data_IF_734595661200
#
_entry.id   IF_734595661200
#
_cell.length_a   1.000
_cell.length_b   1.000
_cell.length_c   1.000
_cell.angle_alpha   90.00
_cell.angle_beta   90.00
_cell.angle_gamma   90.00
#
_symmetry.space_group_name_H-M   'P 1'
#
loop_
_entity.id
_entity.type
_entity.pdbx_description
1 polymer ?
#
# COMPACT_ATOMS: atom_id res chain seq x y z
N UNK A 1 12.73 11.08 -2.34
CA UNK A 1 12.58 11.88 -1.38
C UNK A 1 12.41 11.51 -0.14
N UNK A 2 13.30 11.45 0.69
CA UNK A 2 13.07 10.46 2.13
C UNK A 2 11.83 11.98 3.20
N UNK A 3 10.70 10.59 3.46
CA UNK A 3 9.35 11.41 3.88
C UNK A 3 9.20 11.29 4.95
N UNK A 4 10.11 10.19 5.70
CA UNK A 4 9.87 10.31 7.33
C UNK A 4 8.87 8.96 7.93
N UNK A 5 8.25 8.09 6.46
CA UNK A 5 7.53 7.31 7.01
C UNK A 5 7.54 6.26 7.47
N UNK A 6 8.71 5.48 7.78
CA UNK A 6 9.30 4.41 8.26
C UNK A 6 8.74 4.14 9.81
N UNK A 7 8.27 3.07 9.66
CA UNK A 7 7.14 2.55 11.08
C UNK A 7 5.91 3.26 11.18
N UNK A 8 5.80 4.44 10.63
CA UNK A 8 4.45 5.12 10.43
C UNK A 8 3.29 4.23 10.24
N UNK A 9 1.86 4.01 10.43
CA UNK A 9 0.92 3.58 9.81
C UNK A 9 0.30 3.99 9.02
N UNK A 10 -0.43 3.55 7.89
CA UNK A 10 -1.15 4.02 6.71
C UNK A 10 -2.34 3.34 5.77
N UNK A 11 -3.58 4.16 6.13
CA UNK A 11 -4.33 3.43 5.74
C UNK A 11 -4.66 3.74 3.86
N UNK A 12 -4.87 2.60 3.52
CA UNK A 12 -5.14 3.06 1.90
C UNK A 12 -6.32 2.93 1.59
N UNK A 13 -7.54 3.05 1.16
CA UNK A 13 -8.74 2.79 0.69
C UNK A 13 -8.65 2.57 -1.20
N UNK A 14 -9.23 1.56 -1.87
CA UNK A 14 -9.12 1.58 -2.96
C UNK A 14 -7.61 1.11 -3.40
N UNK A 15 -7.09 0.39 -2.61
CA UNK A 15 -5.58 0.02 -2.75
C UNK A 15 -5.62 -0.84 -4.13
N UNK A 16 -6.91 -1.58 -4.29
CA UNK A 16 -6.24 -2.39 -4.98
C UNK A 16 -5.83 -2.20 -6.70
N UNK A 17 -5.97 -1.01 -7.06
CA UNK A 17 -5.84 -0.44 -8.29
C UNK A 17 -5.36 0.61 -8.74
N UNK A 18 -4.86 1.66 -9.94
CA UNK A 18 -4.67 2.73 -9.64
C UNK A 18 -3.83 3.22 -9.20
N UNK A 19 -4.33 4.55 -8.82
CA UNK A 19 -3.40 5.82 -7.76
C UNK A 19 -3.29 5.09 -6.24
N UNK A 20 -4.43 4.15 -5.81
CA UNK A 20 -4.41 3.55 -4.40
C UNK A 20 -3.10 2.47 -4.31
N UNK A 21 -3.51 1.99 -5.47
CA UNK A 21 -2.02 0.84 -5.52
C UNK A 21 -0.75 1.61 -5.59
N UNK A 22 -0.58 2.58 -6.22
CA UNK A 22 0.98 3.66 -6.52
C UNK A 22 0.75 4.09 -5.26
N UNK A 23 -0.06 4.73 -4.50
CA UNK A 23 0.14 5.15 -3.17
C UNK A 23 0.68 4.08 -2.09
N UNK A 24 0.05 3.05 -2.05
CA UNK A 24 0.42 1.85 -1.00
C UNK A 24 1.73 1.13 -1.84
N UNK A 25 1.68 1.31 -2.65
CA UNK A 25 3.08 0.98 -2.93
C UNK A 25 4.61 1.89 -2.51
N UNK A 26 4.03 3.31 -2.96
CA UNK A 26 5.28 4.11 -2.50
C UNK A 26 5.43 3.89 -0.68
N UNK A 27 4.12 4.30 -0.51
CA UNK A 27 4.07 3.77 1.10
C UNK A 27 5.18 2.90 1.82
N UNK A 28 4.66 1.46 1.44
CA UNK A 28 5.67 0.52 1.77
C UNK A 28 7.15 0.36 1.66
N UNK A 29 7.37 1.09 0.31
CA UNK A 29 8.83 0.94 -0.21
C UNK A 29 9.46 2.48 0.88
N UNK A 30 8.85 2.96 1.39
CA UNK A 30 9.11 4.36 2.27
C UNK A 30 9.28 3.73 3.79
N UNK A 31 9.06 2.41 4.01
CA UNK A 31 8.83 1.42 5.40
C UNK A 31 7.72 2.09 5.69
N UNK A 32 6.80 2.54 5.79
CA UNK A 32 5.51 2.28 6.11
C UNK A 32 4.69 1.54 6.49
N UNK A 33 3.89 1.34 7.80
CA UNK A 33 3.21 -0.06 7.87
C UNK A 33 1.69 0.30 7.03
N UNK A 34 1.75 -0.39 5.95
CA UNK A 34 0.32 0.01 5.60
C UNK A 34 -0.70 -1.58 4.98
N UNK A 35 -2.04 -0.78 5.75
CA UNK A 35 -3.05 -1.29 6.24
C UNK A 35 -3.74 -1.08 4.50
N UNK A 36 -4.09 -2.19 3.44
CA UNK A 36 -5.02 -1.75 2.49
C UNK A 36 -6.14 -2.39 2.14
N UNK A 37 -7.47 -1.36 2.09
CA UNK A 37 -8.65 -1.80 1.88
C UNK A 37 -9.51 -1.52 0.21
N UNK A 38 -9.87 -2.76 -0.25
CA UNK A 38 -10.67 -2.90 -1.44
C UNK A 38 -11.57 -3.65 -1.44
N UNK A 39 -13.07 -3.69 -2.06
CA UNK A 39 -13.98 -4.53 -2.23
C UNK A 39 -13.52 -5.92 -3.03
N UNK A 40 -12.83 -6.04 -4.10
CA UNK A 40 -12.16 -6.68 -4.94
C UNK A 40 -11.26 -7.69 -4.22
N UNK A 41 -11.16 -8.74 -3.55
CA UNK A 41 -10.56 -9.37 -2.60
C UNK A 41 -9.05 -10.14 -3.95
N UNK A 42 -9.38 -11.01 -5.11
CA UNK A 42 -8.37 -10.93 -5.66
C UNK A 42 -7.67 -9.89 -6.04
N UNK A 43 -8.14 -9.10 -6.24
CA UNK A 43 -7.13 -7.86 -6.86
C UNK A 43 -6.37 -7.24 -5.51
N UNK A 44 -6.44 -7.45 -4.42
CA UNK A 44 -6.11 -6.89 -3.53
C UNK A 44 -5.45 -7.72 -2.63
N UNK A 45 -5.25 -8.85 -3.08
CA UNK A 45 -4.58 -9.88 -2.29
C UNK A 45 -3.39 -9.83 -3.72
N UNK A 46 -3.51 -9.63 -5.08
CA UNK A 46 -2.15 -9.59 -6.32
C UNK A 46 -1.09 -8.21 -6.19
N UNK A 47 -2.11 -7.46 -5.47
CA UNK A 47 -1.64 -5.91 -4.67
C UNK A 47 -0.67 -6.16 -4.03
N UNK A 48 -0.86 -6.81 -3.02
CA UNK A 48 -0.21 -7.03 -1.50
C UNK A 48 0.71 -8.37 -1.52
N UNK A 49 0.74 -9.20 -2.49
CA UNK A 49 1.60 -10.28 -2.96
C UNK A 49 3.03 -9.53 -3.72
N UNK A 50 2.29 -7.88 -3.88
CA UNK A 50 3.59 -7.62 -5.24
C UNK A 50 4.12 -6.51 -4.07
N UNK A 51 3.74 -6.06 -2.94
CA UNK A 51 4.16 -5.02 -2.01
C UNK A 51 5.60 -5.73 -1.43
N UNK A 52 6.68 -4.59 -1.75
CA UNK A 52 7.98 -4.78 -0.32
C UNK A 52 7.69 -4.69 0.76
N UNK A 53 7.69 -5.44 1.16
CA UNK A 53 7.64 -6.14 2.67
C UNK A 53 6.30 -5.48 3.61
#
# INVERSE_FOLDING_TARGET
MDLELSDKRCLVSGASRGIGRAIAHQLAREGARVAAVARGQADLEAMVAALPG
#
